data_IF_043762466201
#
_entry.id   IF_043762466201
#
_cell.length_a   1.000
_cell.length_b   1.000
_cell.length_c   1.000
_cell.angle_alpha   90.00
_cell.angle_beta   90.00
_cell.angle_gamma   90.00
#
_symmetry.space_group_name_H-M   'P 1'
#
loop_
_entity.id
_entity.type
_entity.pdbx_description
1 polymer ?
#
# COMPACT_ATOMS: atom_id res chain seq x y z
N UNK A 1 17.57 9.30 23.96
CA UNK A 1 17.67 9.84 24.97
C UNK A 1 16.56 9.56 25.72
N UNK A 2 15.04 9.70 24.46
CA UNK A 2 13.44 9.41 24.82
C UNK A 2 13.26 8.04 25.76
N UNK A 3 13.84 6.94 25.28
CA UNK A 3 14.01 5.85 25.63
C UNK A 3 14.48 5.37 27.04
N UNK A 4 15.44 6.57 27.26
CA UNK A 4 16.17 6.38 29.05
C UNK A 4 14.76 6.89 29.66
N UNK A 5 14.29 8.57 29.31
CA UNK A 5 13.17 9.21 30.04
C UNK A 5 12.24 8.08 30.46
N UNK A 6 11.39 7.17 29.18
CA UNK A 6 10.97 5.87 29.37
C UNK A 6 10.97 4.91 30.50
N UNK A 7 12.16 4.80 30.97
CA UNK A 7 12.89 3.73 31.53
C UNK A 7 13.09 2.25 31.38
N UNK A 8 13.26 2.49 29.42
CA UNK A 8 13.53 1.20 28.46
C UNK A 8 15.17 1.36 28.25
N UNK A 9 15.30 0.46 28.71
CA UNK A 9 16.86 -0.37 27.85
C UNK A 9 16.55 -1.23 26.61
N UNK A 10 17.10 -0.07 25.62
CA UNK A 10 17.44 -1.14 24.14
C UNK A 10 19.17 -1.28 24.39
N UNK A 11 18.86 -2.40 23.27
CA UNK A 11 20.05 -2.42 22.60
C UNK A 11 19.61 -2.74 20.98
N UNK A 12 20.83 -1.66 19.83
CA UNK A 12 20.76 -1.23 18.87
C UNK A 12 21.48 -2.37 18.24
N UNK A 13 21.03 -2.96 17.25
CA UNK A 13 22.03 -3.32 15.74
C UNK A 13 21.72 -2.86 14.86
N UNK A 14 22.52 -2.56 14.04
CA UNK A 14 22.53 -1.40 12.80
C UNK A 14 23.36 -2.21 11.77
N UNK A 15 22.44 -2.26 10.48
CA UNK A 15 22.77 -3.77 9.40
C UNK A 15 22.83 -2.92 7.73
N UNK A 16 23.62 -2.88 7.47
CA UNK A 16 23.39 -2.63 6.18
C UNK A 16 22.32 -3.78 4.72
N UNK A 17 21.86 -3.50 4.38
CA UNK A 17 21.33 -4.40 3.79
C UNK A 17 21.30 -4.49 2.22
N UNK A 18 21.88 -3.28 1.81
CA UNK A 18 22.79 -2.56 0.69
C UNK A 18 21.65 -2.74 -0.86
N UNK A 19 20.86 -2.70 -0.22
CA UNK A 19 19.39 -2.90 -1.21
C UNK A 19 19.26 -4.05 -2.04
N UNK A 20 19.83 -5.20 -1.47
CA UNK A 20 20.46 -6.48 -1.87
C UNK A 20 19.67 -7.78 -1.46
N UNK A 21 18.79 -8.63 -2.09
CA UNK A 21 17.96 -9.43 -1.27
C UNK A 21 18.92 -10.72 -1.07
N UNK A 22 20.22 -11.13 -1.92
CA UNK A 22 20.99 -11.96 -1.08
C UNK A 22 21.92 -11.15 0.00
N UNK A 23 22.04 -10.59 -0.01
CA UNK A 23 22.80 -9.81 1.42
C UNK A 23 21.87 -9.72 2.53
N UNK A 24 20.46 -9.29 2.19
CA UNK A 24 19.11 -9.41 3.50
C UNK A 24 19.30 -11.00 3.93
N UNK A 25 19.03 -12.03 3.56
CA UNK A 25 18.67 -13.09 3.56
C UNK A 25 19.96 -14.20 3.98
N UNK A 26 21.17 -13.65 3.98
CA UNK A 26 22.76 -13.65 4.63
C UNK A 26 22.53 -12.97 6.51
N UNK A 27 22.16 -11.82 6.25
CA UNK A 27 22.04 -11.38 7.70
C UNK A 27 21.08 -12.03 8.08
N UNK A 28 19.94 -12.31 7.72
CA UNK A 28 18.65 -12.91 8.79
C UNK A 28 19.22 -14.59 9.28
N UNK A 29 20.51 -14.71 8.67
CA UNK A 29 20.89 -16.32 8.73
C UNK A 29 21.65 -15.63 10.31
N UNK A 30 22.27 -15.04 10.71
CA UNK A 30 22.81 -14.50 12.22
C UNK A 30 21.96 -14.96 12.86
N UNK A 31 22.90 -15.54 14.06
CA UNK A 31 21.74 -15.73 15.62
C UNK A 31 21.29 -14.88 16.32
N UNK A 32 21.89 -13.33 16.29
CA UNK A 32 21.20 -12.19 16.91
C UNK A 32 20.10 -11.43 16.25
N UNK A 33 19.50 -12.10 15.41
CA UNK A 33 18.33 -11.78 14.39
C UNK A 33 17.43 -12.78 15.02
N UNK A 34 17.56 -13.59 15.60
CA UNK A 34 16.28 -14.70 16.59
C UNK A 34 16.65 -14.38 17.67
N UNK A 35 17.13 -13.12 18.31
CA UNK A 35 17.49 -13.15 19.52
C UNK A 35 16.47 -11.30 19.59
N UNK A 36 16.14 -11.14 18.53
CA UNK A 36 15.58 -8.96 18.22
C UNK A 36 14.08 -9.62 18.73
N UNK A 37 13.56 -8.63 19.59
CA UNK A 37 12.15 -8.21 19.83
C UNK A 37 11.47 -7.83 18.59
N UNK A 38 12.09 -6.39 17.96
CA UNK A 38 11.83 -5.84 16.86
C UNK A 38 13.33 -5.49 15.90
N UNK A 39 12.52 -5.56 14.34
CA UNK A 39 13.08 -5.36 12.88
C UNK A 39 12.56 -3.85 12.88
N UNK A 40 13.09 -2.88 12.63
CA UNK A 40 13.06 -2.31 11.80
C UNK A 40 13.53 -1.89 10.02
N UNK A 41 13.16 -1.91 9.44
CA UNK A 41 13.42 -1.93 7.98
C UNK A 41 12.35 -3.36 7.80
N UNK A 42 13.47 -3.92 6.50
CA UNK A 42 14.51 -2.67 5.29
C UNK A 42 13.60 -1.64 4.88
N UNK A 43 14.68 -0.22 4.71
CA UNK A 43 14.09 0.35 3.62
C UNK A 43 13.48 0.63 1.93
N UNK A 44 13.99 -0.33 1.37
CA UNK A 44 13.92 -0.58 0.23
C UNK A 44 12.97 -1.78 0.50
N UNK A 45 11.49 -1.63 -0.34
CA UNK A 45 10.56 -2.48 -0.24
C UNK A 45 10.59 -3.62 -1.15
N UNK A 46 11.41 -3.95 -2.12
CA UNK A 46 11.66 -5.12 -2.58
C UNK A 46 12.55 -6.14 -1.88
N UNK A 47 13.04 -5.48 -0.54
CA UNK A 47 13.36 -6.47 0.75
C UNK A 47 12.63 -6.99 1.75
N UNK A 48 11.40 -6.06 1.83
CA UNK A 48 10.49 -6.36 3.19
C UNK A 48 9.67 -7.59 3.02
N UNK A 49 9.76 -8.34 1.95
CA UNK A 49 8.82 -9.95 1.79
C UNK A 49 9.68 -10.52 2.37
N UNK A 50 11.09 -10.97 2.02
CA UNK A 50 11.93 -11.99 3.00
C UNK A 50 11.95 -11.47 4.33
N UNK A 51 11.99 -10.19 4.65
CA UNK A 51 12.11 -10.02 6.20
C UNK A 51 10.98 -10.20 6.94
N UNK A 52 9.20 -9.50 6.13
CA UNK A 52 8.25 -10.14 6.39
C UNK A 52 8.16 -11.44 6.71
N UNK A 53 8.28 -12.27 5.82
CA UNK A 53 8.51 -13.70 5.92
C UNK A 53 8.98 -14.12 7.12
N UNK A 54 10.52 -13.94 6.83
CA UNK A 54 11.19 -14.60 8.20
C UNK A 54 10.85 -14.01 9.91
N UNK A 55 10.39 -13.18 9.86
CA UNK A 55 9.85 -12.14 10.60
C UNK A 55 8.58 -13.08 11.61
N UNK A 56 7.72 -13.65 10.54
CA UNK A 56 6.56 -14.30 10.69
C UNK A 56 6.50 -15.77 11.26
N UNK A 57 7.91 -16.61 10.40
CA UNK A 57 8.34 -17.87 10.71
C UNK A 57 9.36 -17.50 12.24
N UNK A 58 9.58 -16.49 12.55
CA UNK A 58 10.37 -17.06 14.08
C UNK A 58 9.35 -15.78 15.22
N UNK A 59 8.36 -15.62 14.62
CA UNK A 59 7.12 -14.66 16.06
C UNK A 59 8.37 -13.06 16.50
N UNK A 60 9.12 -12.00 15.41
CA UNK A 60 9.59 -11.41 15.83
C UNK A 60 9.27 -10.50 15.22
N UNK A 61 8.77 -9.29 15.27
CA UNK A 61 7.98 -8.06 15.58
C UNK A 61 9.39 -7.79 14.14
N UNK A 62 8.21 -6.46 12.96
CA UNK A 62 8.52 -5.76 11.79
C UNK A 62 8.07 -4.84 12.24
N UNK A 63 8.80 -3.60 11.56
CA UNK A 63 7.87 -2.48 11.57
C UNK A 63 8.85 -1.99 10.30
N UNK A 64 7.85 -1.84 9.15
CA UNK A 64 8.48 -1.30 7.88
C UNK A 64 8.49 -0.14 7.52
N UNK A 65 9.25 0.86 7.79
CA UNK A 65 8.65 2.43 7.92
C UNK A 65 8.76 2.63 5.99
N UNK A 66 8.87 2.38 5.08
CA UNK A 66 8.26 2.56 3.77
C UNK A 66 7.08 2.05 3.02
N UNK A 67 6.32 2.77 2.29
CA UNK A 67 5.15 1.84 1.61
C UNK A 67 5.82 0.25 1.21
N UNK A 68 5.03 -0.30 1.17
CA UNK A 68 5.33 -1.93 0.19
C UNK A 68 4.31 -2.49 -0.18
N UNK A 69 4.59 -3.70 -0.71
CA UNK A 69 3.51 -4.40 -1.03
C UNK A 69 2.20 -5.05 0.11
N UNK A 70 1.31 -4.84 -0.05
CA UNK A 70 0.13 -5.18 0.66
C UNK A 70 0.07 -6.73 1.07
N UNK A 71 0.97 -6.94 0.09
CA UNK A 71 1.03 -8.73 0.41
C UNK A 71 1.95 -8.95 1.86
N UNK A 72 3.02 -7.79 2.33
CA UNK A 72 3.57 -8.04 3.48
C UNK A 72 3.01 -8.42 4.52
N UNK A 73 1.81 -7.58 4.59
CA UNK A 73 0.96 -7.55 5.73
C UNK A 73 -0.08 -8.94 6.03
N UNK A 74 -0.55 -9.60 4.83
CA UNK A 74 -1.53 -10.28 4.47
C UNK A 74 -1.02 -11.85 5.47
N UNK A 75 -2.04 -12.39 6.09
CA UNK A 75 -1.96 -13.25 7.05
C UNK A 75 -0.58 -12.88 8.03
N UNK A 76 0.09 -11.73 8.45
CA UNK A 76 1.32 -11.43 9.29
C UNK A 76 0.98 -10.63 10.16
N UNK A 77 0.50 -11.37 11.59
CA UNK A 77 0.58 -10.57 12.37
C UNK A 77 1.53 -10.14 13.20
N UNK A 78 2.70 -9.92 12.67
CA UNK A 78 4.11 -9.56 12.90
C UNK A 78 4.61 -8.32 12.16
N UNK A 79 3.77 -8.07 11.22
CA UNK A 79 4.66 -7.19 10.75
C UNK A 79 3.18 -5.58 10.43
N UNK A 80 4.07 -4.69 11.13
CA UNK A 80 3.59 -3.33 10.64
C UNK A 80 4.12 -2.65 9.90
N UNK A 81 3.22 -1.40 9.07
CA UNK A 81 3.63 -0.75 8.20
C UNK A 81 3.30 1.08 8.81
N UNK A 82 4.68 1.44 8.99
CA UNK A 82 4.39 2.90 9.36
C UNK A 82 3.65 3.63 8.49
N UNK A 83 3.67 3.41 6.84
CA UNK A 83 3.15 4.67 6.16
C UNK A 83 2.05 3.54 5.49
N UNK A 84 0.62 4.07 4.99
CA UNK A 84 -0.47 3.83 4.82
C UNK A 84 -0.48 2.82 3.32
N UNK A 85 -0.64 1.33 3.08
CA UNK A 85 -0.03 1.01 2.09
C UNK A 85 -1.34 1.72 0.60
N UNK A 86 -0.98 1.64 -0.84
CA UNK A 86 -2.18 1.67 -1.97
C UNK A 86 -3.14 1.57 -1.69
N UNK A 87 -3.26 0.24 -1.73
CA UNK A 87 -4.61 -0.39 -0.78
C UNK A 87 -5.69 0.53 -0.57
N UNK A 88 -5.06 1.14 0.84
CA UNK A 88 -5.85 1.14 2.00
C UNK A 88 -5.79 2.76 1.68
N UNK A 89 -5.07 3.52 0.81
CA UNK A 89 -5.16 4.76 0.52
C UNK A 89 -6.68 4.69 -0.65
N UNK A 90 -6.36 3.92 -1.51
CA UNK A 90 -7.00 3.71 -2.49
C UNK A 90 -8.70 3.24 -2.16
N UNK A 91 -9.45 2.71 -0.97
CA UNK A 91 -10.27 2.80 -0.56
C UNK A 91 -10.82 3.80 0.17
N UNK A 92 -9.60 4.44 1.01
CA UNK A 92 -10.12 5.41 1.83
C UNK A 92 -10.41 7.00 0.48
N UNK A 93 -9.98 7.06 -0.09
CA UNK A 93 -10.04 7.79 -1.18
C UNK A 93 -11.31 7.68 -2.08
N UNK A 94 -11.80 6.35 -2.34
CA UNK A 94 -12.94 5.69 -2.87
C UNK A 94 -14.51 6.20 -2.29
N UNK A 95 -14.44 5.93 -0.78
CA UNK A 95 -15.42 6.41 -0.14
C UNK A 95 -15.49 8.16 0.16
N UNK A 96 -14.06 8.46 0.38
CA UNK A 96 -14.37 10.12 0.24
C UNK A 96 -15.16 10.61 -0.56
N UNK A 97 -14.67 10.23 -2.03
CA UNK A 97 -15.75 10.83 -3.13
C UNK A 97 -17.05 10.34 -3.49
N UNK A 98 -17.20 8.70 -3.09
CA UNK A 98 -18.82 8.57 -3.04
C UNK A 98 -19.39 9.17 -1.99
N UNK A 99 -18.82 10.34 -0.67
CA UNK A 99 -19.70 10.38 -0.10
C UNK A 99 -19.85 12.13 -0.01
N UNK A 100 -19.15 12.43 -0.97
CA UNK A 100 -18.64 13.63 -1.54
C UNK A 100 -19.36 14.72 -2.55
N UNK A 101 -18.58 13.68 -3.88
CA UNK A 101 -19.17 13.73 -5.57
C UNK A 101 -19.85 13.12 -6.17
N UNK A 102 -21.31 13.15 -5.12
CA UNK A 102 -22.71 12.58 -5.57
C UNK A 102 -23.13 12.77 -7.00
N UNK A 103 -23.30 13.78 -7.16
CA UNK A 103 -23.77 14.46 -8.77
C UNK A 103 -23.04 14.64 -9.71
N UNK A 104 -21.83 14.05 -10.33
CA UNK A 104 -20.36 13.75 -11.27
C UNK A 104 -20.01 12.39 -11.45
N UNK A 105 -19.83 12.67 -12.61
CA UNK A 105 -19.71 11.05 -13.22
C UNK A 105 -18.36 10.79 -13.15
N UNK A 106 -17.81 9.83 -12.56
CA UNK A 106 -16.55 8.99 -12.08
C UNK A 106 -15.87 8.32 -12.97
N UNK A 107 -14.97 8.63 -13.97
CA UNK A 107 -13.97 8.15 -15.10
C UNK A 107 -13.03 7.32 -14.06
N UNK A 108 -12.93 6.11 -14.26
CA UNK A 108 -11.73 5.22 -13.32
C UNK A 108 -10.55 4.66 -14.33
N UNK A 109 -9.41 5.55 -15.24
CA UNK A 109 -8.41 4.99 -15.67
C UNK A 109 -7.55 4.34 -15.00
N UNK A 110 -7.39 3.14 -15.57
CA UNK A 110 -6.21 1.93 -15.29
C UNK A 110 -5.86 1.49 -15.98
N UNK A 111 -4.05 1.59 -15.90
CA UNK A 111 -3.07 1.31 -17.01
C UNK A 111 -3.20 -0.39 -16.59
N UNK A 112 -2.45 -1.23 -17.89
CA UNK A 112 -2.94 -2.54 -17.89
C UNK A 112 -1.92 -3.38 -16.94
N UNK A 113 -1.19 -2.86 -16.30
CA UNK A 113 -0.37 -3.74 -15.33
C UNK A 113 -1.38 -4.45 -14.01
N UNK A 114 -0.86 -5.94 -13.69
CA UNK A 114 -1.59 -6.72 -12.72
C UNK A 114 -1.70 -6.04 -10.97
N UNK A 115 -0.77 -5.33 -10.61
CA UNK A 115 -0.73 -4.25 -10.00
C UNK A 115 -1.66 -3.10 -10.14
N UNK A 116 -1.96 -2.80 -11.13
CA UNK A 116 -2.92 -1.07 -11.34
C UNK A 116 -4.23 -2.11 -11.48
N UNK A 117 -4.61 -3.31 -11.49
CA UNK A 117 -5.66 -4.36 -11.35
C UNK A 117 -6.14 -4.25 -9.75
N UNK A 118 -4.94 -4.32 -9.40
CA UNK A 118 -5.17 -4.61 -7.61
C UNK A 118 -5.61 -3.04 -7.16
N UNK A 119 -5.34 -1.81 -7.63
CA UNK A 119 -5.65 -0.65 -6.97
C UNK A 119 -7.06 -0.47 -7.47
N UNK A 120 -7.14 -1.12 -8.59
CA UNK A 120 -9.01 -0.77 -9.32
C UNK A 120 -9.53 -1.19 -8.76
N UNK A 121 -9.08 -2.48 -8.10
CA UNK A 121 -10.30 -3.35 -7.43
C UNK A 121 -10.21 -2.68 -6.17
N UNK A 122 -9.28 -2.36 -5.15
CA UNK A 122 -9.44 -1.90 -3.91
C UNK A 122 -10.30 -0.31 -4.52
N UNK A 123 -10.05 0.18 -5.08
CA UNK A 123 -11.39 1.39 -5.15
C UNK A 123 -12.57 0.61 -4.92
N UNK A 124 -12.87 0.32 -6.01
CA UNK A 124 -14.00 -0.18 -6.03
C UNK A 124 -15.06 -1.13 -4.83
N UNK A 125 -13.83 -1.67 -4.42
CA UNK A 125 -14.38 -2.24 -2.79
C UNK A 125 -14.42 -1.02 -2.18
N UNK A 126 -13.90 0.03 -2.07
CA UNK A 126 -13.81 1.12 -0.95
C UNK A 126 -15.32 1.73 -1.80
N UNK A 127 -15.93 2.31 -2.74
CA UNK A 127 -16.96 2.81 -3.77
C UNK A 127 -18.08 1.98 -3.25
N UNK A 128 -18.39 0.51 -3.18
CA UNK A 128 -19.40 0.05 -3.30
C UNK A 128 -19.55 -0.63 -1.76
N UNK A 129 -18.53 -0.54 -0.98
CA UNK A 129 -18.95 -0.17 0.63
C UNK A 129 -20.15 0.52 1.17
N UNK A 130 -20.12 1.87 0.59
CA UNK A 130 -21.26 2.70 0.63
C UNK A 130 -22.23 2.86 -0.25
N UNK A 131 -22.40 2.24 -1.10
CA UNK A 131 -23.43 2.21 -2.24
C UNK A 131 -24.50 1.27 -1.74
N UNK A 132 -24.12 0.51 -0.57
CA UNK A 132 -24.96 -0.41 -0.06
C UNK A 132 -26.02 0.28 0.61
N UNK A 133 -25.95 1.56 1.18
CA UNK A 133 -26.62 2.20 1.80
C UNK A 133 -27.41 3.76 1.41
N UNK A 134 -26.88 3.90 -0.42
CA UNK A 134 -27.20 5.04 -0.93
C UNK A 134 -28.07 4.97 -2.33
N UNK A 135 -28.81 4.72 -2.67
CA UNK A 135 -29.67 4.80 -4.14
C UNK A 135 -28.88 5.71 -4.99
N UNK A 136 -27.81 6.58 -4.54
CA UNK A 136 -28.10 7.92 -5.80
C UNK A 136 -26.27 7.48 -5.89
N UNK A 137 -25.59 6.61 -5.60
CA UNK A 137 -23.90 6.98 -6.16
C UNK A 137 -24.05 7.00 -7.50
N UNK A 138 -22.61 7.63 -7.79
CA UNK A 138 -22.44 8.02 -9.40
C UNK A 138 -21.96 6.78 -9.87
N UNK A 139 -22.27 6.64 -11.38
CA UNK A 139 -21.79 5.92 -12.03
C UNK A 139 -20.19 5.38 -11.86
N UNK A 140 -19.57 4.42 -12.09
CA UNK A 140 -18.09 4.53 -11.82
C UNK A 140 -18.24 4.24 -13.99
N UNK A 141 -17.67 4.91 -14.94
CA UNK A 141 -16.77 3.85 -16.09
C UNK A 141 -15.28 4.12 -15.99
N UNK A 142 -15.06 2.35 -16.14
CA UNK A 142 -13.81 1.99 -16.28
C UNK A 142 -13.34 1.95 -17.47
N UNK A 143 -12.13 2.37 -17.91
CA UNK A 143 -11.26 2.46 -18.96
C UNK A 143 -9.81 2.44 -18.86
N UNK A 144 -9.22 2.32 -19.94
CA UNK A 144 -7.77 2.34 -19.76
C UNK A 144 -7.26 3.89 -20.46
N UNK A 145 -6.05 4.10 -20.29
CA UNK A 145 -5.66 5.42 -20.65
C UNK A 145 -5.70 5.57 -22.01
N UNK A 146 -5.87 4.72 -23.50
CA UNK A 146 -6.23 4.72 -24.55
C UNK A 146 -7.36 5.33 -24.67
N UNK A 147 -8.12 4.91 -24.15
CA UNK A 147 -9.98 5.27 -24.53
C UNK A 147 -10.74 6.48 -23.99
N UNK A 148 -10.16 7.15 -22.78
CA UNK A 148 -10.65 7.16 -21.29
C UNK A 148 -11.45 8.80 -21.74
N UNK A 149 -10.51 9.11 -22.96
CA UNK A 149 -11.18 10.49 -24.02
C UNK A 149 -12.55 10.30 -24.63
N UNK A 150 -12.72 9.04 -25.45
CA UNK A 150 -13.92 8.56 -25.57
C UNK A 150 -14.99 8.98 -24.70
N UNK A 151 -14.77 9.05 -23.72
CA UNK A 151 -15.96 8.98 -22.43
C UNK A 151 -15.95 10.68 -22.52
N UNK A 152 -15.81 11.01 -22.25
CA UNK A 152 -15.91 12.99 -22.14
C UNK A 152 -16.69 13.34 -23.45
N UNK A 153 -17.99 13.42 -22.69
CA UNK A 153 -18.72 14.89 -23.67
C UNK A 153 -18.92 16.35 -22.86
N UNK A 154 -19.21 17.32 -23.83
CA UNK A 154 -18.66 18.59 -23.80
C UNK A 154 -19.97 18.94 -22.63
N UNK A 155 -19.54 19.90 -22.00
CA UNK A 155 -20.68 20.12 -21.12
C UNK A 155 -20.69 19.68 -19.66
N UNK A 156 -20.22 18.81 -19.41
CA UNK A 156 -20.42 17.35 -18.45
C UNK A 156 -19.35 17.57 -17.30
N UNK A 157 -19.48 17.42 -16.18
CA UNK A 157 -18.74 17.33 -15.41
C UNK A 157 -18.01 16.05 -14.96
N UNK A 158 -16.58 15.74 -15.01
CA UNK A 158 -16.23 14.55 -14.74
C UNK A 158 -15.34 14.54 -13.20
N UNK A 159 -15.11 13.37 -12.62
CA UNK A 159 -13.91 13.14 -11.64
C UNK A 159 -13.18 12.07 -12.23
N UNK A 160 -12.10 12.66 -13.16
CA UNK A 160 -11.52 11.44 -13.48
C UNK A 160 -9.86 11.24 -12.73
N UNK A 161 -10.22 9.77 -12.03
CA UNK A 161 -8.99 8.74 -11.23
C UNK A 161 -8.22 8.43 -12.17
N UNK A 162 -7.37 8.56 -11.86
CA UNK A 162 -5.83 7.85 -12.55
C UNK A 162 -5.20 7.07 -11.43
N UNK A 163 -5.30 5.62 -11.76
CA UNK A 163 -4.33 5.02 -11.08
C UNK A 163 -3.68 3.87 -11.25
N UNK A 164 -2.76 4.37 -11.38
CA UNK A 164 -1.19 4.03 -11.61
C UNK A 164 -0.21 3.56 -10.27
N UNK A 165 0.70 2.80 -10.32
CA UNK A 165 1.28 1.59 -9.44
C UNK A 165 2.64 2.53 -9.94
N UNK A 166 3.18 2.47 -11.32
CA UNK A 166 4.08 3.78 -11.90
C UNK A 166 4.39 4.85 -11.79
N UNK A 167 5.21 5.53 -10.84
CA UNK A 167 5.50 6.66 -10.77
C UNK A 167 6.00 7.49 -11.75
N UNK A 168 6.65 7.06 -13.13
CA UNK A 168 6.87 7.55 -13.99
C UNK A 168 6.20 7.77 -14.80
N UNK A 169 4.44 6.76 -15.21
CA UNK A 169 3.65 7.42 -15.86
C UNK A 169 3.24 8.74 -15.85
N UNK A 170 3.19 9.28 -14.45
CA UNK A 170 2.48 10.51 -14.02
C UNK A 170 3.05 11.62 -14.77
N UNK A 171 4.30 11.69 -14.91
CA UNK A 171 5.29 13.01 -15.33
C UNK A 171 4.94 13.84 -16.85
#
# INVERSE_FOLDING_TARGET
DSLQELGLKAKMYIHDSKNDSASVIELLKKPEFAEMDLIIGPFFGSNAEYVAKWAKDHGVRMVCPVATSYEILRNNPFVYEAVTSDVTLNEKLAKFIAATHNNEQIILVTPDSEKDKVLSQSFRNGFNALSKNQDSLPKIIETTTKDFTTFIKPNTNYHIIYLCSDKTEVG
#
